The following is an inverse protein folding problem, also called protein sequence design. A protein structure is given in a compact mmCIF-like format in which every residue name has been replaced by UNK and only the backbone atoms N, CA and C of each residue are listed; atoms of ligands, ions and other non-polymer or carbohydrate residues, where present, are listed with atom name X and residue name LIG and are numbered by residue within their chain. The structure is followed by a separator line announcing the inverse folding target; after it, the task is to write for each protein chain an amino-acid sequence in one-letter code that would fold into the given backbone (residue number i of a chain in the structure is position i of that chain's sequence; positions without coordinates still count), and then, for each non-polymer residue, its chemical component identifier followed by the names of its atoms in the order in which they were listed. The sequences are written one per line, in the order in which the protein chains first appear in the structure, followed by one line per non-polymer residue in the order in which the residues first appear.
data_IF_886327829091
#
_entry.id   IF_886327829091
#
_cell.length_a   1.000
_cell.length_b   1.000
_cell.length_c   1.000
_cell.angle_alpha   90.00
_cell.angle_beta   90.00
_cell.angle_gamma   90.00
#
_symmetry.space_group_name_H-M   'P 1'
#
loop_
_entity.id
_entity.type
_entity.pdbx_description
1 polymer ?
#
# COMPACT_ATOMS: atom_id res chain seq x y z
N UNK A 1 21.38 -2.04 -7.64
CA UNK A 1 20.07 -2.92 -7.04
C UNK A 1 20.12 -3.30 -6.39
N UNK A 2 19.17 -2.75 -4.99
CA UNK A 2 18.96 -3.69 -3.56
C UNK A 2 17.44 -4.14 -3.78
N UNK A 3 17.92 -5.43 -2.38
CA UNK A 3 16.49 -6.32 -2.41
C UNK A 3 16.73 -5.97 -0.96
N UNK A 4 15.20 -5.45 0.03
CA UNK A 4 14.89 -5.37 0.87
C UNK A 4 14.11 -6.36 1.31
N UNK A 5 14.01 -7.26 1.99
CA UNK A 5 12.91 -8.64 2.57
C UNK A 5 12.40 -7.91 3.46
N UNK A 6 10.77 -7.72 3.44
CA UNK A 6 10.16 -7.05 4.33
C UNK A 6 9.17 -8.55 4.82
N UNK A 7 8.80 -8.02 6.12
CA UNK A 7 7.81 -8.48 7.40
C UNK A 7 7.13 -7.67 7.89
N UNK A 8 5.92 -7.86 7.75
CA UNK A 8 5.07 -6.73 8.64
C UNK A 8 4.13 -7.41 9.37
N UNK A 9 3.59 -7.59 10.86
CA UNK A 9 2.13 -8.04 11.30
C UNK A 9 1.72 -6.96 11.54
N UNK A 10 0.05 -7.07 11.27
CA UNK A 10 -0.49 -5.58 11.98
C UNK A 10 -1.31 -6.48 12.68
N UNK A 11 -1.88 -5.65 14.30
CA UNK A 11 -3.38 -6.25 14.74
C UNK A 11 -4.26 -5.06 14.83
N UNK A 12 -5.21 -5.05 14.85
CA UNK A 12 -6.73 -4.11 15.20
C UNK A 12 -7.54 -5.05 16.26
N UNK A 13 -7.47 -3.93 17.10
CA UNK A 13 -8.48 -4.98 18.13
C UNK A 13 -9.83 -4.09 17.71
N UNK A 14 -11.20 -4.09 17.71
CA UNK A 14 -12.52 -3.41 17.66
C UNK A 14 -13.49 -3.31 18.60
N UNK A 15 -13.96 -3.00 19.84
CA UNK A 15 -15.08 -2.71 20.50
C UNK A 15 -15.89 -1.52 20.26
N UNK A 16 -16.93 -1.92 20.22
CA UNK A 16 -17.94 -0.93 19.66
C UNK A 16 -18.92 -1.29 21.31
N UNK A 17 -19.45 -0.58 21.81
CA UNK A 17 -20.66 -0.63 22.49
C UNK A 17 -21.96 -0.69 22.46
N UNK A 18 -23.08 -1.50 22.71
CA UNK A 18 -23.96 -1.91 22.67
C UNK A 18 -25.09 -0.82 22.77
N UNK A 19 -26.01 -0.31 21.60
CA UNK A 19 -27.09 0.69 21.42
C UNK A 19 -28.36 -0.11 21.73
N UNK A 20 -28.93 0.67 22.16
CA UNK A 20 -30.28 0.21 22.76
C UNK A 20 -31.37 1.52 22.90
N UNK A 21 -32.30 1.11 21.92
CA UNK A 21 -33.90 2.40 21.88
C UNK A 21 -34.93 1.69 22.06
N UNK A 22 -35.91 3.02 22.04
CA UNK A 22 -37.29 2.11 22.16
C UNK A 22 -37.68 1.30 21.12
N UNK A 23 -36.91 1.26 20.10
CA UNK A 23 -37.33 0.60 18.31
C UNK A 23 -36.75 -0.22 18.40
N UNK A 24 -35.63 -0.63 19.13
CA UNK A 24 -34.83 -1.73 18.80
C UNK A 24 -33.17 -1.71 19.48
N UNK A 25 -32.31 -2.69 19.12
CA UNK A 25 -30.94 -2.96 19.97
C UNK A 25 -30.35 -3.33 18.46
N UNK A 26 -28.94 -2.85 19.13
CA UNK A 26 -27.97 -3.06 18.15
C UNK A 26 -26.48 -3.90 19.32
N UNK A 27 -26.05 -5.03 18.97
CA UNK A 27 -25.25 -5.75 19.82
C UNK A 27 -23.95 -5.75 19.14
N UNK A 28 -23.16 -5.39 19.40
CA UNK A 28 -21.57 -5.76 18.37
C UNK A 28 -20.79 -6.69 19.35
N UNK A 29 -20.24 -7.15 18.82
CA UNK A 29 -19.26 -8.26 19.40
C UNK A 29 -17.98 -8.34 19.43
N UNK A 30 -17.15 -8.26 20.12
CA UNK A 30 -15.92 -7.87 19.87
C UNK A 30 -15.41 -8.52 19.18
N UNK A 31 -13.98 -7.94 17.76
CA UNK A 31 -13.61 -7.81 16.55
C UNK A 31 -12.34 -8.17 16.78
N UNK A 32 -11.98 -8.89 16.26
CA UNK A 32 -10.06 -8.65 16.19
C UNK A 32 -9.92 -9.15 14.30
N UNK A 33 -8.32 -8.45 14.30
CA UNK A 33 -8.41 -8.13 12.47
C UNK A 33 -6.87 -8.56 12.91
N UNK A 34 -6.12 -9.71 12.14
CA UNK A 34 -5.03 -9.83 12.15
C UNK A 34 -4.43 -9.58 10.70
N UNK A 35 -3.23 -9.12 10.38
CA UNK A 35 -2.70 -9.33 9.06
C UNK A 35 -1.14 -9.28 9.46
N UNK A 36 -0.61 -10.53 8.26
CA UNK A 36 0.73 -10.79 8.32
C UNK A 36 1.10 -10.50 6.75
N UNK A 37 1.79 -9.34 6.25
CA UNK A 37 2.41 -9.15 4.86
C UNK A 37 3.76 -9.51 4.99
N UNK A 38 4.20 -10.31 3.85
CA UNK A 38 5.96 -11.27 3.38
C UNK A 38 5.68 -10.60 2.25
N UNK A 39 6.70 -9.61 2.02
CA UNK A 39 7.20 -9.73 0.63
C UNK A 39 8.62 -8.92 0.84
N UNK A 40 9.50 -8.70 -0.54
CA UNK A 40 10.03 -7.97 -0.71
C UNK A 40 9.98 -6.84 -1.59
N UNK A 41 11.53 -5.83 -1.47
CA UNK A 41 11.44 -4.78 -2.20
C UNK A 41 12.51 -5.15 -2.89
N UNK A 42 12.57 -5.15 -4.59
CA UNK A 42 13.15 -4.92 -5.55
C UNK A 42 13.68 -2.99 -5.70
N UNK A 43 15.06 -2.54 -5.71
CA UNK A 43 15.03 -1.19 -6.62
C UNK A 43 15.86 -0.41 -6.33
N UNK A 44 16.16 0.54 -7.20
CA UNK A 44 17.41 0.91 -7.62
C UNK A 44 18.07 2.10 -6.74
N UNK A 45 19.17 1.97 -6.49
CA UNK A 45 19.59 3.14 -5.13
C UNK A 45 20.65 3.69 -5.80
N UNK A 46 21.11 3.69 -7.34
CA UNK A 46 21.80 4.43 -7.68
C UNK A 46 20.87 6.02 -8.45
N UNK A 47 21.57 6.73 -8.29
CA UNK A 47 21.73 7.79 -9.39
C UNK A 47 21.44 7.40 -10.73
N UNK A 48 20.32 7.08 -11.42
CA UNK A 48 20.14 6.54 -12.60
C UNK A 48 20.59 7.78 -13.49
N UNK A 49 21.98 8.33 -14.02
CA UNK A 49 21.66 9.21 -14.68
C UNK A 49 21.52 8.85 -16.32
N UNK A 50 20.12 9.11 -16.64
CA UNK A 50 19.39 8.79 -17.80
C UNK A 50 20.59 9.81 -19.05
N UNK A 51 21.46 9.29 -19.58
CA UNK A 51 21.98 9.78 -20.59
C UNK A 51 24.40 10.15 -20.54
N UNK A 52 24.60 9.26 -20.26
CA UNK A 52 26.19 9.15 -20.59
C UNK A 52 26.66 7.93 -21.39
N UNK A 53 26.48 7.96 -22.61
CA UNK A 53 27.55 7.02 -23.14
C UNK A 53 28.59 7.48 -23.00
N UNK A 54 29.47 6.73 -22.18
CA UNK A 54 31.02 6.92 -22.22
C UNK A 54 31.78 6.85 -23.36
N UNK A 55 31.70 7.83 -24.10
CA UNK A 55 32.88 8.02 -25.18
C UNK A 55 33.90 8.69 -24.96
N UNK A 56 34.62 8.04 -24.45
CA UNK A 56 36.42 8.61 -24.05
C UNK A 56 36.76 8.28 -25.67
N UNK A 57 36.95 9.88 -26.08
CA UNK A 57 38.15 10.15 -26.66
C UNK A 57 37.86 11.62 -27.42
N UNK A 58 38.81 12.08 -26.97
CA UNK A 58 39.32 13.73 -27.00
C UNK A 58 38.70 14.55 -28.46
N UNK A 59 39.51 15.68 -28.53
CA UNK A 59 38.62 17.18 -28.80
C UNK A 59 38.56 17.85 -30.02
N UNK A 60 37.22 18.08 -30.46
CA UNK A 60 37.19 18.99 -31.32
C UNK A 60 35.72 19.57 -31.58
N UNK A 61 35.51 21.05 -31.02
CA UNK A 61 35.25 22.29 -31.46
C UNK A 61 33.58 21.97 -31.35
N UNK A 62 32.94 23.18 -30.68
CA UNK A 62 31.81 23.72 -30.95
C UNK A 62 30.68 22.98 -30.90
N UNK A 63 29.84 23.43 -30.20
CA UNK A 63 28.32 23.74 -30.29
C UNK A 63 27.51 22.75 -29.24
N UNK A 64 26.49 24.18 -28.62
CA UNK A 64 25.80 24.07 -27.27
C UNK A 64 25.31 22.99 -26.81
N UNK A 65 26.12 23.24 -26.08
CA UNK A 65 25.66 22.16 -25.00
C UNK A 65 24.43 22.32 -24.13
N UNK A 66 23.06 21.41 -25.12
CA UNK A 66 22.40 21.67 -23.97
C UNK A 66 22.71 20.42 -22.42
N UNK A 67 23.31 20.66 -21.61
CA UNK A 67 23.15 19.88 -20.46
C UNK A 67 21.42 19.66 -20.57
N UNK A 68 21.71 18.04 -20.73
CA UNK A 68 20.50 17.40 -20.57
C UNK A 68 20.89 17.08 -19.03
N UNK A 69 20.03 18.16 -18.44
CA UNK A 69 19.98 17.78 -16.31
C UNK A 69 19.98 16.44 -16.21
N UNK A 70 20.67 15.43 -16.08
CA UNK A 70 20.34 14.65 -15.23
C UNK A 70 19.46 14.79 -13.92
N UNK A 71 18.27 13.93 -14.11
CA UNK A 71 17.29 13.88 -12.76
C UNK A 71 17.93 12.56 -11.80
N UNK A 72 17.95 12.27 -11.07
CA UNK A 72 18.36 11.09 -10.05
C UNK A 72 16.75 10.47 -9.95
N UNK A 73 16.52 9.36 -10.75
CA UNK A 73 15.46 8.53 -10.85
C UNK A 73 15.57 7.34 -10.23
N UNK A 74 14.38 7.19 -8.79
CA UNK A 74 14.52 5.93 -8.64
C UNK A 74 13.34 5.07 -8.44
N UNK A 75 13.62 4.00 -9.03
CA UNK A 75 12.26 3.00 -8.69
C UNK A 75 12.57 2.12 -8.05
N UNK A 76 11.10 1.58 -7.38
CA UNK A 76 11.00 0.20 -7.04
C UNK A 76 9.44 -0.60 -7.27
N UNK A 77 9.94 -1.77 -7.17
CA UNK A 77 8.79 -2.82 -7.02
C UNK A 77 8.70 -3.57 -5.78
N UNK A 78 7.66 -4.06 -5.54
CA UNK A 78 7.41 -4.78 -4.17
C UNK A 78 6.44 -5.67 -4.20
N UNK A 79 6.54 -6.75 -4.58
CA UNK A 79 5.83 -7.61 -4.23
C UNK A 79 5.53 -8.27 -3.16
N UNK A 80 4.35 -8.54 -2.40
CA UNK A 80 3.85 -9.27 -1.22
C UNK A 80 2.87 -10.00 -1.42
N UNK A 81 2.33 -11.08 -0.29
CA UNK A 81 1.58 -11.81 0.28
C UNK A 81 1.27 -11.31 1.44
N UNK A 82 -0.27 -10.95 1.59
CA UNK A 82 -1.15 -10.51 2.51
C UNK A 82 -2.23 -11.53 2.94
N UNK A 83 -1.66 -12.19 4.24
CA UNK A 83 -2.69 -13.34 5.04
C UNK A 83 -3.37 -12.62 5.93
N UNK A 84 -4.47 -12.49 5.64
CA UNK A 84 -5.60 -12.27 7.15
C UNK A 84 -6.37 -12.97 7.75
N UNK A 85 -6.42 -12.95 8.96
CA UNK A 85 -7.18 -13.89 10.20
C UNK A 85 -8.04 -12.86 10.69
N UNK A 86 -9.48 -12.78 10.97
CA UNK A 86 -10.04 -12.24 11.67
C UNK A 86 -10.83 -13.34 12.93
N UNK A 87 -11.14 -12.65 13.89
CA UNK A 87 -11.92 -13.45 14.68
C UNK A 87 -13.19 -12.31 15.01
N UNK A 88 -14.16 -13.35 14.31
CA UNK A 88 -15.66 -12.83 13.60
C UNK A 88 -16.34 -11.67 15.29
N UNK A 89 -16.67 -10.09 14.72
CA UNK A 89 -17.25 -9.25 15.65
C UNK A 89 -18.63 -9.66 15.03
N UNK A 90 -19.44 -10.75 15.57
CA UNK A 90 -20.86 -10.90 14.77
C UNK A 90 -21.72 -8.77 15.84
N UNK A 91 -22.21 -8.59 14.54
CA UNK A 91 -23.22 -8.02 14.87
C UNK A 91 -24.61 -8.51 14.71
N UNK A 92 -25.66 -8.21 16.08
CA UNK A 92 -26.54 -8.51 16.55
C UNK A 92 -27.86 -7.02 15.75
N UNK A 93 -28.49 -7.27 15.29
CA UNK A 93 -29.56 -6.00 15.23
C UNK A 93 -31.11 -6.88 15.19
N UNK A 94 -31.86 -6.13 16.12
CA UNK A 94 -33.21 -6.75 16.46
C UNK A 94 -34.29 -5.81 17.57
N UNK A 95 -35.36 -6.01 16.83
CA UNK A 95 -35.93 -5.18 17.79
C UNK A 95 -36.75 -5.37 19.16
N UNK A 96 -37.24 -4.30 19.82
CA UNK A 96 -37.26 -4.90 21.08
C UNK A 96 -39.05 -5.66 21.50
N UNK A 97 -39.19 -5.82 20.21
CA UNK A 97 -40.73 -6.28 20.59
C UNK A 97 -40.46 -7.59 20.20
N UNK A 98 -40.18 -8.42 19.20
CA UNK A 98 -40.35 -9.86 19.10
C UNK A 98 -38.93 -10.36 18.58
N UNK A 99 -38.57 -10.97 19.78
CA UNK A 99 -37.08 -12.05 19.37
C UNK A 99 -36.21 -12.55 18.33
N UNK A 100 -36.65 -11.78 17.05
CA UNK A 100 -36.43 -12.11 15.64
C UNK A 100 -35.06 -10.79 15.49
N UNK A 101 -33.74 -11.28 15.79
CA UNK A 101 -32.93 -10.51 15.38
C UNK A 101 -31.85 -10.89 14.08
N UNK A 102 -31.87 -10.33 13.66
CA UNK A 102 -30.62 -10.91 12.42
C UNK A 102 -29.17 -10.86 12.53
N UNK A 103 -28.45 -11.95 13.19
CA UNK A 103 -26.63 -11.75 12.81
C UNK A 103 -25.94 -11.72 11.74
N UNK A 104 -25.11 -10.66 11.80
CA UNK A 104 -24.13 -10.16 10.36
C UNK A 104 -22.50 -10.84 11.31
N UNK A 105 -22.04 -11.76 10.33
CA UNK A 105 -20.96 -12.36 10.82
C UNK A 105 -20.31 -11.90 9.68
N UNK A 106 -19.27 -10.72 9.45
CA UNK A 106 -18.45 -10.56 8.34
C UNK A 106 -16.77 -11.22 8.97
N UNK A 107 -16.59 -12.46 7.87
CA UNK A 107 -15.46 -12.84 7.95
C UNK A 107 -14.61 -12.73 6.73
N UNK A 108 -13.33 -11.71 7.37
CA UNK A 108 -12.61 -11.41 6.42
C UNK A 108 -10.78 -12.26 6.09
N UNK A 109 -11.60 -13.73 6.33
CA UNK A 109 -9.96 -14.32 6.25
C UNK A 109 -9.63 -15.12 5.02
N UNK A 110 -8.84 -14.59 4.51
CA UNK A 110 -8.11 -14.62 2.84
C UNK A 110 -6.30 -14.46 2.97
N UNK A 111 -6.53 -14.74 1.91
CA UNK A 111 -4.93 -14.44 1.29
C UNK A 111 -5.42 -13.76 -0.25
N UNK A 112 -4.09 -12.37 -0.01
CA UNK A 112 -3.99 -11.58 -1.21
C UNK A 112 -2.55 -11.79 -1.63
N UNK A 113 -2.63 -11.10 -2.97
CA UNK A 113 -1.48 -10.88 -3.64
C UNK A 113 -1.51 -9.54 -3.68
N UNK A 114 0.12 -8.36 -3.36
CA UNK A 114 -0.29 -6.89 -3.54
C UNK A 114 0.92 -7.00 -4.38
N UNK A 115 0.97 -6.27 -5.64
CA UNK A 115 2.05 -5.87 -6.08
C UNK A 115 2.25 -4.19 -6.10
N UNK A 116 3.17 -3.76 -5.60
CA UNK A 116 3.28 -2.18 -5.62
C UNK A 116 4.39 -2.05 -6.47
N UNK A 117 4.03 -0.66 -7.09
CA UNK A 117 5.86 0.21 -8.03
C UNK A 117 5.70 1.20 -7.94
N UNK A 118 7.04 2.08 -7.87
CA UNK A 118 6.76 3.40 -7.52
C UNK A 118 7.99 3.83 -8.14
N UNK A 119 8.14 5.19 -8.63
CA UNK A 119 9.20 6.11 -9.20
C UNK A 119 9.34 7.22 -8.26
N UNK A 120 10.25 7.50 -8.04
CA UNK A 120 10.83 8.63 -7.52
C UNK A 120 11.74 9.44 -8.20
N UNK A 121 11.89 11.00 -8.55
CA UNK A 121 12.59 11.71 -9.36
C UNK A 121 12.47 12.86 -8.52
N UNK A 122 14.18 13.53 -8.63
CA UNK A 122 14.70 14.83 -8.04
C UNK A 122 14.69 15.48 -9.26
N UNK A 123 14.11 16.73 -9.41
CA UNK A 123 13.74 17.68 -10.17
C UNK A 123 14.34 18.43 -10.01
N UNK A 124 14.16 19.27 -8.71
CA UNK A 124 15.50 20.48 -7.98
C UNK A 124 15.97 19.68 -6.97
N UNK A 125 17.04 20.48 -6.54
CA UNK A 125 17.94 20.33 -5.48
C UNK A 125 17.19 20.16 -3.86
N UNK A 126 15.72 21.11 -4.32
CA UNK A 126 14.63 21.11 -3.41
C UNK A 126 13.20 20.56 -3.33
N UNK A 127 13.29 19.67 -4.68
CA UNK A 127 11.83 19.21 -5.06
C UNK A 127 11.91 17.97 -5.56
N UNK A 128 11.23 17.10 -4.83
CA UNK A 128 11.22 16.08 -5.26
C UNK A 128 9.63 15.26 -5.37
N UNK A 129 9.72 14.52 -6.93
CA UNK A 129 8.44 14.23 -7.11
C UNK A 129 8.05 12.92 -7.16
N UNK A 130 7.17 11.90 -6.42
CA UNK A 130 7.04 10.57 -6.17
C UNK A 130 5.83 10.19 -6.68
N UNK A 131 5.31 8.89 -7.43
CA UNK A 131 4.57 8.21 -8.01
C UNK A 131 4.81 7.07 -7.18
N UNK A 132 3.55 6.19 -7.18
CA UNK A 132 3.31 5.05 -6.70
C UNK A 132 1.92 4.45 -7.48
N UNK A 133 1.90 2.93 -7.51
CA UNK A 133 0.97 2.41 -7.72
C UNK A 133 0.94 1.26 -7.43
N UNK A 134 -0.79 0.49 -6.86
CA UNK A 134 -0.55 -0.74 -6.26
C UNK A 134 -1.74 -1.50 -6.83
N UNK A 135 -1.44 -2.76 -7.01
CA UNK A 135 -2.60 -3.77 -7.53
C UNK A 135 -2.77 -4.98 -6.15
N UNK A 136 -3.77 -5.18 -5.70
CA UNK A 136 -4.15 -6.27 -4.61
C UNK A 136 -5.18 -6.87 -5.28
N UNK A 137 -5.26 -8.23 -5.72
CA UNK A 137 -5.88 -9.18 -6.00
C UNK A 137 -6.04 -10.63 -5.04
N UNK A 138 -7.29 -10.71 -4.65
CA UNK A 138 -7.78 -11.78 -3.84
C UNK A 138 -7.27 -13.60 -4.52
N UNK A 139 -6.29 -14.22 -3.62
CA UNK A 139 -5.89 -15.20 -4.43
C UNK A 139 -7.17 -16.43 -3.25
N UNK A 140 -7.71 -16.56 -2.39
CA UNK A 140 -8.90 -17.30 -1.23
C UNK A 140 -9.20 -16.45 -0.14
N UNK A 141 -10.28 -17.29 -0.26
CA UNK A 141 -10.86 -15.83 1.29
C UNK A 141 -11.37 -14.88 0.47
N UNK A 142 -12.46 -14.04 1.44
CA UNK A 142 -12.48 -12.38 1.59
C UNK A 142 -11.87 -12.12 1.54
N UNK A 143 -10.89 -11.79 0.86
CA UNK A 143 -9.69 -10.55 1.04
C UNK A 143 -9.81 -9.64 0.33
N UNK A 144 -9.37 -8.40 0.52
CA UNK A 144 -9.44 -7.32 -0.86
C UNK A 144 -9.15 -7.22 -1.60
N UNK A 145 -9.86 -7.02 -2.95
CA UNK A 145 -9.08 -6.89 -4.10
C UNK A 145 -9.27 -5.01 -4.31
N UNK A 146 -8.15 -4.57 -5.47
CA UNK A 146 -8.65 -3.37 -5.78
C UNK A 146 -7.20 -2.79 -6.09
N UNK A 147 -6.84 -1.44 -6.56
CA UNK A 147 -5.83 -0.62 -7.22
C UNK A 147 -6.04 0.49 -6.53
N UNK A 148 -4.93 1.14 -5.93
CA UNK A 148 -4.05 2.19 -5.82
C UNK A 148 -3.32 2.81 -6.47
N UNK A 149 -3.34 4.52 -6.53
CA UNK A 149 -2.53 5.21 -6.45
C UNK A 149 -2.28 6.26 -5.75
N UNK A 150 -0.62 6.80 -5.75
CA UNK A 150 -0.34 7.95 -4.88
C UNK A 150 0.74 8.68 -6.05
N UNK A 151 0.15 10.42 -5.74
CA UNK A 151 1.38 11.17 -6.15
C UNK A 151 1.83 11.83 -5.15
N UNK A 152 2.93 12.19 -4.67
CA UNK A 152 3.78 12.45 -3.94
C UNK A 152 4.82 13.52 -4.16
N UNK A 153 4.58 15.30 -3.35
CA UNK A 153 5.35 16.20 -4.14
C UNK A 153 6.11 16.60 -2.98
N UNK A 154 7.39 16.51 -2.58
CA UNK A 154 8.28 16.88 -1.60
C UNK A 154 8.82 18.43 -1.79
N UNK A 155 8.62 19.65 -1.04
CA UNK A 155 9.61 20.58 -1.23
C UNK A 155 10.21 21.71 -0.03
N UNK A 156 11.45 20.87 -0.02
CA UNK A 156 12.35 21.33 0.88
C UNK A 156 12.53 23.41 0.98
N UNK A 157 12.55 23.49 2.08
CA UNK A 157 12.93 25.54 1.97
C UNK A 157 14.19 25.54 2.59
#
# INVERSE_FOLDING_TARGET
MMLEPRLQYTWQGLSLDDGKDNAGYVKFGHGSAQHVRAGFRLGSHNDMTFGEGTSSRAPLRDSAKHSVRELPVNWWVQPSVIRTFSSRGDMRVGTSTAGSGMTFSPSQNGTSLDLQAGLEARVRENITLGVQAGYAHSVSGSSAEGYNGQATLNVTF
#
